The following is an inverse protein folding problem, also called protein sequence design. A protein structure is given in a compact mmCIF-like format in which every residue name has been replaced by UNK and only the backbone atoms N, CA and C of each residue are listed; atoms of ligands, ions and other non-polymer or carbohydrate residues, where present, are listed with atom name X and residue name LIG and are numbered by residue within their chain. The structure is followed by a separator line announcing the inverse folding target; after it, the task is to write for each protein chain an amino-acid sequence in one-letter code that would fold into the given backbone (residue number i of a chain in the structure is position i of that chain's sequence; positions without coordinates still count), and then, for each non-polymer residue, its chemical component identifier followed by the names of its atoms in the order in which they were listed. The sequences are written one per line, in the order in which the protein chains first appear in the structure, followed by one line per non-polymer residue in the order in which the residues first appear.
data_IF_552819177623
#
_entry.id   IF_552819177623
#
_cell.length_a   1.000
_cell.length_b   1.000
_cell.length_c   1.000
_cell.angle_alpha   90.00
_cell.angle_beta   90.00
_cell.angle_gamma   90.00
#
_symmetry.space_group_name_H-M   'P 1'
#
loop_
_entity.id
_entity.type
_entity.pdbx_description
1 polymer ?
#
# COMPACT_ATOMS: atom_id res chain seq x y z
N UNK A 1 -12.07 -17.41 1.08
CA UNK A 1 -11.11 -16.21 0.91
C UNK A 1 -11.38 -15.00 1.26
N UNK A 2 -11.88 -14.16 2.51
CA UNK A 2 -12.44 -13.29 3.20
C UNK A 2 -11.78 -12.04 2.33
N UNK A 3 -12.77 -11.44 1.44
CA UNK A 3 -12.64 -10.00 0.96
C UNK A 3 -13.17 -9.41 2.02
N UNK A 4 -12.74 -8.34 2.22
CA UNK A 4 -13.27 -7.07 2.94
C UNK A 4 -12.87 -5.48 2.30
N UNK A 5 -13.47 -5.37 1.35
CA UNK A 5 -12.71 -4.24 0.18
C UNK A 5 -14.17 -3.00 0.99
N UNK A 6 -13.55 -2.56 1.89
CA UNK A 6 -13.57 -1.32 1.83
C UNK A 6 -12.97 -0.49 1.11
N UNK A 7 -13.21 -0.53 -0.28
CA UNK A 7 -12.55 0.15 -1.25
C UNK A 7 -13.59 1.51 -1.43
N UNK A 8 -13.20 2.56 -0.86
CA UNK A 8 -13.76 4.26 -0.74
C UNK A 8 -12.70 5.44 -0.36
N UNK A 9 -11.86 4.66 -1.68
CA UNK A 9 -10.57 5.61 -1.29
C UNK A 9 -10.58 6.00 -3.00
N UNK A 10 -10.83 6.85 -3.07
CA UNK A 10 -10.40 8.07 -4.43
C UNK A 10 -9.21 8.58 -4.32
N UNK A 11 -8.17 8.24 -3.51
CA UNK A 11 -6.84 8.25 -3.27
C UNK A 11 -5.94 7.32 -2.75
N UNK A 12 -4.53 7.67 -3.18
CA UNK A 12 -3.62 6.58 -2.89
C UNK A 12 -3.41 6.03 -1.40
N UNK A 13 -3.26 4.73 -0.86
CA UNK A 13 -3.23 4.59 0.38
C UNK A 13 -2.00 4.39 0.95
N UNK A 14 -2.28 5.14 2.50
CA UNK A 14 -0.79 5.03 3.11
C UNK A 14 -0.55 3.86 3.82
N UNK A 15 1.24 3.95 3.52
CA UNK A 15 1.78 2.56 4.23
C UNK A 15 0.52 1.49 5.51
N UNK A 16 -0.09 1.89 6.36
CA UNK A 16 -0.63 1.94 7.27
C UNK A 16 -1.90 1.11 6.50
N UNK A 17 -2.59 1.78 5.82
CA UNK A 17 -3.79 0.98 5.19
C UNK A 17 -3.18 -0.38 4.21
N UNK A 18 -2.38 -0.10 3.32
CA UNK A 18 -1.58 -1.44 3.23
C UNK A 18 -1.35 -2.48 3.61
N UNK A 19 -0.48 -2.18 4.85
CA UNK A 19 -0.61 -2.99 5.90
C UNK A 19 -1.84 -3.81 6.56
N UNK A 20 -2.77 -2.98 6.96
CA UNK A 20 -3.77 -3.42 7.46
C UNK A 20 -4.87 -4.06 6.90
N UNK A 21 -5.14 -3.65 5.38
CA UNK A 21 -5.64 -3.87 4.23
C UNK A 21 -5.35 -5.53 4.44
N UNK A 22 -3.71 -5.58 3.83
CA UNK A 22 -3.15 -7.05 3.45
C UNK A 22 -2.81 -7.70 4.20
N UNK A 23 -2.38 -7.25 5.79
CA UNK A 23 -1.62 -8.11 6.76
C UNK A 23 -2.03 -8.21 8.12
N UNK A 24 -3.23 -7.12 7.99
CA UNK A 24 -3.53 -6.59 9.30
C UNK A 24 -3.26 -6.19 10.25
N UNK A 25 -1.56 -6.44 10.57
CA UNK A 25 -0.49 -5.62 11.54
C UNK A 25 0.59 -5.72 10.94
N UNK A 26 1.48 -4.87 11.26
CA UNK A 26 2.81 -4.86 10.90
C UNK A 26 3.45 -5.78 11.08
N UNK A 27 4.11 -7.15 12.45
CA UNK A 27 4.11 -7.74 12.48
C UNK A 27 4.01 -8.96 11.49
N UNK A 28 2.74 -9.16 10.84
CA UNK A 28 2.57 -10.25 10.62
C UNK A 28 3.03 -9.95 8.89
N UNK A 29 2.90 -8.21 8.15
CA UNK A 29 3.59 -8.00 7.46
C UNK A 29 5.23 -8.74 7.07
N UNK A 30 6.13 -8.02 8.55
CA UNK A 30 7.49 -8.17 8.52
C UNK A 30 7.71 -10.25 8.01
N UNK A 31 7.01 -10.66 9.27
CA UNK A 31 7.16 -12.40 9.06
C UNK A 31 6.65 -13.01 7.42
N UNK A 32 5.69 -12.49 6.73
CA UNK A 32 5.53 -12.58 5.81
C UNK A 32 6.66 -12.34 4.55
N UNK A 33 7.49 -11.51 5.01
CA UNK A 33 8.60 -11.03 3.88
C UNK A 33 10.20 -12.15 4.62
N UNK A 34 9.75 -12.78 5.49
CA UNK A 34 10.94 -13.19 6.41
C UNK A 34 11.80 -11.92 7.02
N UNK A 35 11.12 -11.03 7.34
CA UNK A 35 11.72 -10.24 8.35
C UNK A 35 11.34 -10.10 9.71
N UNK A 36 12.35 -9.67 10.61
CA UNK A 36 11.70 -9.49 12.03
C UNK A 36 11.54 -8.42 12.36
N UNK A 37 11.86 -8.22 13.96
CA UNK A 37 11.09 -7.13 14.58
C UNK A 37 12.17 -6.17 14.75
N UNK A 38 13.69 -6.28 14.58
CA UNK A 38 14.69 -5.94 14.32
C UNK A 38 14.49 -4.12 13.60
N UNK A 39 15.60 -3.26 14.19
CA UNK A 39 15.92 -1.89 13.61
C UNK A 39 15.71 -2.06 12.08
N UNK A 40 16.73 -2.99 11.67
CA UNK A 40 17.25 -3.49 10.59
C UNK A 40 16.15 -3.77 9.55
N UNK A 41 15.78 -4.66 9.87
CA UNK A 41 14.57 -5.34 9.18
C UNK A 41 13.39 -4.79 9.33
N UNK A 42 13.31 -3.66 10.19
CA UNK A 42 11.66 -2.71 10.20
C UNK A 42 12.36 -1.98 9.12
N UNK A 43 13.50 -1.19 8.75
CA UNK A 43 13.88 -0.27 7.74
C UNK A 43 13.92 -1.31 6.53
N UNK A 44 13.98 -2.66 6.20
CA UNK A 44 13.80 -3.04 5.24
C UNK A 44 12.04 -3.32 4.77
N UNK A 45 11.29 -3.30 5.69
CA UNK A 45 10.00 -3.43 5.32
C UNK A 45 9.57 -1.83 5.29
N UNK A 46 9.96 -0.75 5.61
CA UNK A 46 9.52 0.65 5.29
C UNK A 46 9.74 0.91 4.28
N UNK A 47 10.49 0.08 3.06
CA UNK A 47 11.24 0.44 1.88
C UNK A 47 10.57 -0.03 1.15
N UNK A 48 9.98 -1.59 1.57
CA UNK A 48 9.23 -2.50 0.39
C UNK A 48 7.57 -1.51 0.65
N UNK A 49 7.36 -1.06 1.98
CA UNK A 49 6.20 -0.15 1.87
C UNK A 49 5.67 1.09 0.72
N UNK A 50 7.43 1.44 0.76
CA UNK A 50 7.59 2.84 0.18
C UNK A 50 7.42 2.51 -1.22
N UNK A 51 7.53 1.53 -1.98
CA UNK A 51 7.50 1.25 -3.35
C UNK A 51 5.99 1.00 -3.48
N UNK A 52 5.11 0.42 -2.38
CA UNK A 52 3.66 -0.09 -2.34
C UNK A 52 3.10 1.39 -3.14
N UNK A 53 3.34 2.70 -1.71
CA UNK A 53 3.18 3.49 -2.01
C UNK A 53 2.45 4.54 -2.80
N UNK A 54 4.22 4.53 -3.85
CA UNK A 54 4.63 4.82 -5.02
C UNK A 54 3.54 4.50 -5.83
N UNK A 55 3.67 2.98 -6.29
CA UNK A 55 3.14 2.62 -6.98
C UNK A 55 1.29 2.82 -7.09
N UNK A 56 0.77 3.08 -6.12
CA UNK A 56 -0.89 3.10 -5.83
C UNK A 56 -0.43 4.87 -5.82
N UNK A 57 0.04 5.54 -5.90
CA UNK A 57 0.01 7.26 -6.24
C UNK A 57 0.47 7.24 -7.68
N UNK A 58 1.35 6.45 -8.50
CA UNK A 58 1.40 6.49 -9.83
C UNK A 58 0.25 6.20 -10.98
N UNK A 59 -0.58 4.97 -9.94
CA UNK A 59 -2.09 4.52 -11.04
C UNK A 59 -2.83 5.21 -10.44
N UNK A 60 -2.66 5.67 -9.45
CA UNK A 60 -4.16 7.49 -9.15
C UNK A 60 -3.81 8.82 -10.01
N UNK A 61 -2.26 8.75 -9.98
CA UNK A 61 -2.09 10.08 -11.03
C UNK A 61 -2.37 9.55 -12.14
N UNK A 62 -2.32 8.81 -12.58
CA UNK A 62 -2.51 8.06 -14.07
C UNK A 62 -4.11 8.33 -14.44
N UNK A 63 -5.19 7.58 -13.52
CA UNK A 63 -6.45 7.53 -13.62
C UNK A 63 -6.98 8.70 -13.79
N UNK A 64 -6.49 9.63 -12.34
CA UNK A 64 -6.98 11.63 -12.27
C UNK A 64 -6.62 12.14 -13.86
N UNK A 65 -5.63 11.77 -14.82
CA UNK A 65 -5.38 12.29 -15.84
C UNK A 65 -6.19 12.25 -16.91
N UNK A 66 -6.46 10.53 -17.38
CA UNK A 66 -7.14 9.93 -17.90
C UNK A 66 -8.90 10.21 -17.96
N UNK A 67 -9.30 10.82 -16.53
CA UNK A 67 -10.46 11.16 -16.09
C UNK A 67 -10.60 12.71 -16.43
N UNK A 68 -9.48 13.38 -16.14
CA UNK A 68 -9.28 14.68 -16.97
C UNK A 68 -9.57 14.83 -18.40
N UNK A 69 -9.09 14.14 -18.88
CA UNK A 69 -8.76 14.16 -20.86
C UNK A 69 -9.84 13.94 -21.57
N UNK A 70 -10.85 12.63 -20.73
CA UNK A 70 -12.06 12.00 -21.04
C UNK A 70 -13.22 13.14 -20.63
N UNK A 71 -13.03 14.16 -19.70
CA UNK A 71 -14.23 15.08 -19.62
C UNK A 71 -14.12 17.01 -20.17
N UNK A 72 -13.10 16.47 -21.01
CA UNK A 72 -12.28 17.51 -21.61
C UNK A 72 -13.52 17.05 -23.69
#
# INVERSE_FOLDING_TARGET
MPSNSNNNTSKPRTRYQIIKDGWGNRPNFQYSYGLKMTPEDIEEGNLILDEFVRIEREEWEERQREDAARRR
#
